data_IF_575599458735
#
_entry.id   IF_575599458735
#
_cell.length_a   1.000
_cell.length_b   1.000
_cell.length_c   1.000
_cell.angle_alpha   90.00
_cell.angle_beta   90.00
_cell.angle_gamma   90.00
#
_symmetry.space_group_name_H-M   'P 1'
#
loop_
_entity.id
_entity.type
_entity.pdbx_description
1 polymer ?
#
# COMPACT_ATOMS: atom_id res chain seq x y z
N UNK A 1 6.66 -18.50 8.06
CA UNK A 1 5.11 -18.29 7.88
C UNK A 1 4.14 -19.20 8.57
N UNK A 2 5.10 -20.50 8.89
CA UNK A 2 4.32 -21.54 9.58
C UNK A 2 4.07 -21.42 10.81
N UNK A 3 5.33 -20.48 11.62
CA UNK A 3 4.68 -20.39 13.17
C UNK A 3 3.37 -19.45 12.76
N UNK A 4 3.17 -18.44 12.16
CA UNK A 4 2.39 -17.57 12.18
C UNK A 4 1.19 -18.49 12.02
N UNK A 5 1.35 -19.41 11.23
CA UNK A 5 -0.07 -19.58 10.46
C UNK A 5 -0.45 -20.61 11.60
N UNK A 6 0.28 -21.59 12.46
CA UNK A 6 0.38 -22.28 13.04
C UNK A 6 -0.87 -21.46 14.48
N UNK A 7 -0.49 -20.12 15.52
CA UNK A 7 -0.36 -19.65 16.02
C UNK A 7 -1.66 -18.16 15.88
N UNK A 8 -2.13 -18.62 14.48
CA UNK A 8 -2.98 -17.46 13.89
C UNK A 8 -2.68 -16.05 14.11
N UNK A 9 -1.23 -15.70 14.24
CA UNK A 9 -0.79 -14.08 14.48
C UNK A 9 -0.71 -13.79 12.77
N UNK A 10 -1.24 -12.10 13.21
CA UNK A 10 -1.06 -11.38 12.14
C UNK A 10 0.04 -10.94 11.78
N UNK A 11 0.76 -11.36 10.71
CA UNK A 11 2.35 -10.52 9.88
C UNK A 11 2.08 -9.53 8.91
N UNK A 12 3.17 -9.01 9.25
CA UNK A 12 2.98 -7.70 8.19
C UNK A 12 4.25 -8.01 7.78
N UNK A 13 4.45 -7.99 6.14
CA UNK A 13 5.44 -8.55 5.77
C UNK A 13 5.88 -7.28 4.33
N UNK A 14 6.94 -6.29 4.74
CA UNK A 14 7.17 -5.01 3.80
C UNK A 14 8.16 -5.67 2.95
N UNK A 15 7.64 -5.75 1.81
CA UNK A 15 8.93 -6.51 0.62
C UNK A 15 8.70 -4.69 -0.34
N UNK A 16 10.13 -4.26 -0.29
CA UNK A 16 10.83 -3.16 -0.88
C UNK A 16 11.15 -3.35 -2.39
N UNK A 17 10.86 -2.46 -3.48
CA UNK A 17 10.54 -2.91 -4.72
C UNK A 17 11.80 -3.69 -5.18
N UNK A 18 12.67 -4.00 -4.83
CA UNK A 18 14.16 -4.88 -4.54
C UNK A 18 13.65 -6.66 -4.60
N UNK A 19 12.98 -6.59 -3.20
CA UNK A 19 12.66 -8.13 -2.41
C UNK A 19 11.97 -9.00 -3.36
N UNK A 20 12.61 -9.76 -3.72
CA UNK A 20 12.01 -11.11 -4.65
C UNK A 20 12.02 -12.59 -4.11
N UNK A 21 11.31 -12.14 -2.90
CA UNK A 21 11.13 -13.77 -1.88
C UNK A 21 10.16 -14.12 -2.19
N UNK A 22 8.88 -12.96 -1.81
CA UNK A 22 7.75 -13.17 -2.69
C UNK A 22 7.28 -13.92 -4.07
N UNK A 23 8.11 -13.18 -5.17
CA UNK A 23 8.20 -13.71 -5.93
C UNK A 23 8.71 -15.27 -6.18
N UNK A 24 9.99 -15.97 -5.64
CA UNK A 24 11.07 -16.71 -5.57
C UNK A 24 9.65 -17.98 -4.60
N UNK A 25 9.21 -17.63 -3.54
CA UNK A 25 7.81 -18.34 -3.14
C UNK A 25 6.82 -18.81 -3.59
N UNK A 26 5.91 -17.68 -5.03
CA UNK A 26 5.06 -18.00 -5.40
C UNK A 26 5.59 -19.07 -6.88
N UNK A 27 6.75 -19.18 -7.41
CA UNK A 27 7.58 -19.84 -8.28
C UNK A 27 7.47 -21.06 -7.48
N UNK A 28 8.27 -20.80 -6.74
CA UNK A 28 8.53 -22.69 -6.00
C UNK A 28 7.34 -23.12 -5.62
N UNK A 29 6.31 -22.52 -5.17
CA UNK A 29 5.02 -22.90 -4.86
C UNK A 29 3.57 -22.25 -4.80
N UNK A 30 3.48 -22.84 -6.63
CA UNK A 30 2.16 -22.02 -7.04
C UNK A 30 1.38 -22.49 -6.48
N UNK A 31 0.46 -21.44 -5.77
CA UNK A 31 -1.16 -21.86 -4.91
C UNK A 31 -0.94 -21.47 -3.67
N UNK A 32 0.30 -21.30 -2.99
CA UNK A 32 0.16 -21.21 -1.12
C UNK A 32 -0.81 -19.94 -0.96
N UNK A 33 -0.96 -19.41 -1.78
CA UNK A 33 -2.46 -18.56 -1.60
C UNK A 33 -3.71 -19.05 -0.95
N UNK A 34 -3.94 -20.01 -1.80
CA UNK A 34 -5.20 -21.21 -1.47
C UNK A 34 -4.88 -21.67 -0.52
N UNK A 35 -3.83 -22.31 -0.26
CA UNK A 35 -3.44 -23.16 1.27
C UNK A 35 -3.70 -21.85 2.21
N UNK A 36 -3.14 -21.08 2.20
CA UNK A 36 -3.07 -20.32 2.88
C UNK A 36 -4.81 -19.66 3.46
N UNK A 37 -5.61 -19.39 2.57
CA UNK A 37 -6.55 -18.88 2.94
C UNK A 37 -7.61 -20.30 3.32
N UNK A 38 -7.30 -21.57 2.97
CA UNK A 38 -8.17 -23.02 3.41
C UNK A 38 -7.37 -23.08 4.56
N UNK A 39 -6.20 -22.65 5.00
CA UNK A 39 -6.33 -22.74 6.62
C UNK A 39 -6.81 -21.75 7.67
N UNK A 40 -7.80 -20.74 7.12
CA UNK A 40 -8.46 -20.18 7.25
C UNK A 40 -7.91 -18.45 8.11
N UNK A 41 -6.87 -18.45 7.08
CA UNK A 41 -6.12 -17.10 7.30
C UNK A 41 -6.33 -16.71 6.39
N UNK A 42 -6.75 -14.88 6.26
CA UNK A 42 -6.45 -14.00 5.38
C UNK A 42 -5.24 -13.63 4.98
N UNK A 43 -4.45 -13.73 3.55
CA UNK A 43 -3.61 -13.23 2.88
C UNK A 43 -4.35 -12.09 2.26
N UNK A 44 -3.39 -10.80 2.38
CA UNK A 44 -3.75 -9.22 2.19
C UNK A 44 -2.86 -8.77 1.31
N UNK A 45 -2.81 -8.62 0.07
CA UNK A 45 -2.16 -7.73 -0.42
C UNK A 45 -1.84 -6.11 -0.79
N UNK A 46 -1.05 -5.29 -0.67
CA UNK A 46 -1.03 -4.00 -1.00
C UNK A 46 -0.24 -3.44 -1.89
N UNK A 47 -0.44 -3.68 -3.29
CA UNK A 47 0.48 -2.93 -4.26
C UNK A 47 0.57 -1.27 -4.47
N UNK A 48 1.88 -0.92 -3.88
CA UNK A 48 2.21 0.25 -4.14
C UNK A 48 2.46 1.14 -4.74
N UNK A 49 2.27 1.95 -5.41
CA UNK A 49 2.20 2.95 -6.71
C UNK A 49 2.42 3.82 -7.02
N UNK A 50 3.62 4.22 -7.52
CA UNK A 50 3.78 5.98 -8.00
C UNK A 50 3.29 5.73 -9.25
N UNK A 51 3.06 7.18 -10.01
CA UNK A 51 2.47 7.41 -11.60
C UNK A 51 3.07 6.62 -12.81
N UNK A 52 3.97 5.93 -12.95
CA UNK A 52 4.82 5.08 -13.36
C UNK A 52 4.28 3.74 -13.44
N UNK A 53 4.12 3.35 -14.99
CA UNK A 53 3.53 2.00 -15.77
C UNK A 53 4.27 1.14 -15.16
N UNK A 54 5.94 1.19 -14.73
CA UNK A 54 6.60 0.11 -14.23
C UNK A 54 6.41 -0.11 -12.74
N UNK A 55 5.82 0.62 -11.84
CA UNK A 55 5.38 0.31 -10.51
C UNK A 55 4.29 -0.78 -10.61
N UNK A 56 4.22 -0.91 -11.49
CA UNK A 56 2.88 -2.27 -11.18
C UNK A 56 3.42 -3.84 -11.74
N UNK A 57 5.36 -4.11 -12.44
CA UNK A 57 5.57 -4.72 -12.39
C UNK A 57 5.50 -5.89 -11.67
N UNK A 58 5.53 -5.46 -9.92
CA UNK A 58 5.26 -6.28 -9.18
C UNK A 58 4.40 -7.37 -9.16
N UNK A 59 2.56 -6.49 -9.27
CA UNK A 59 1.58 -7.18 -9.64
C UNK A 59 1.28 -7.54 -10.97
N UNK A 60 2.23 -7.48 -11.86
CA UNK A 60 1.98 -8.16 -13.45
C UNK A 60 2.37 -9.47 -13.06
N UNK A 61 4.03 -9.60 -12.29
CA UNK A 61 5.38 -10.29 -12.17
C UNK A 61 4.32 -11.97 -11.46
N UNK A 62 3.44 -11.05 -10.45
CA UNK A 62 2.99 -12.34 -9.26
C UNK A 62 1.32 -13.04 -9.95
N UNK A 63 0.70 -11.83 -10.80
CA UNK A 63 -0.30 -12.97 -11.14
C UNK A 63 -0.04 -13.29 -12.49
N UNK A 64 1.09 -13.50 -13.21
CA UNK A 64 1.83 -14.18 -14.08
C UNK A 64 2.17 -15.62 -13.25
N UNK A 65 2.50 -15.88 -12.57
CA UNK A 65 2.95 -16.96 -11.53
C UNK A 65 1.44 -17.57 -10.50
N UNK A 66 0.48 -17.03 -11.03
CA UNK A 66 -0.91 -17.45 -10.28
C UNK A 66 -0.79 -16.91 -8.91
N UNK A 67 -0.19 -15.65 -8.59
CA UNK A 67 -0.27 -15.65 -7.32
C UNK A 67 -1.02 -14.29 -7.14
N UNK A 68 -2.45 -14.93 -6.63
CA UNK A 68 -3.65 -13.48 -6.52
C UNK A 68 -4.68 -13.65 -5.44
N UNK A 69 -4.05 -12.96 -4.19
CA UNK A 69 -4.82 -13.48 -2.87
C UNK A 69 -6.49 -12.33 -3.52
N UNK A 70 -7.30 -13.06 -2.49
CA UNK A 70 -9.04 -12.04 -2.67
C UNK A 70 -8.65 -10.77 -2.13
N UNK A 71 -8.13 -10.68 -0.88
CA UNK A 71 -7.60 -9.13 -0.48
C UNK A 71 -6.64 -8.59 -0.96
N UNK A 72 -6.88 -7.86 -2.04
CA UNK A 72 -5.71 -6.96 -2.66
C UNK A 72 -6.45 -5.92 -2.89
N UNK A 73 -4.97 -4.57 -2.71
CA UNK A 73 -5.50 -3.73 -3.44
C UNK A 73 -4.35 -2.98 -4.03
N UNK A 74 -4.29 -2.12 -5.07
CA UNK A 74 -3.75 -0.82 -5.40
C UNK A 74 -3.12 0.15 -4.59
N UNK A 75 -2.57 0.74 -3.86
CA UNK A 75 -2.22 1.84 -2.72
C UNK A 75 -1.93 2.98 -3.93
N UNK A 76 -2.48 4.00 -4.79
CA UNK A 76 -1.38 4.79 -5.49
C UNK A 76 -1.10 6.39 -5.19
N UNK A 77 0.10 6.37 -4.98
CA UNK A 77 0.63 7.41 -3.82
C UNK A 77 0.75 8.89 -4.81
N UNK A 78 -0.34 9.47 -4.25
CA UNK A 78 -0.07 10.84 -4.71
C UNK A 78 1.47 11.72 -4.19
N UNK A 79 1.79 11.18 -3.08
CA UNK A 79 2.97 12.27 -2.69
C UNK A 79 4.12 11.69 -3.25
N UNK A 80 3.91 11.23 -4.46
CA UNK A 80 5.37 10.95 -5.97
C UNK A 80 4.63 11.58 -7.05
N UNK A 81 3.56 11.94 -6.87
CA UNK A 81 2.53 12.76 -8.27
C UNK A 81 3.70 14.18 -8.84
N UNK A 82 4.13 14.20 -9.62
CA UNK A 82 4.39 15.43 -10.34
C UNK A 82 3.60 16.73 -9.77
N UNK A 83 4.73 17.74 -9.63
CA UNK A 83 4.04 19.05 -9.00
C UNK A 83 3.22 19.90 -10.17
N UNK A 84 1.50 20.24 -9.91
CA UNK A 84 1.01 21.30 -10.43
C UNK A 84 0.00 20.19 -11.42
N UNK A 85 -0.24 18.68 -11.31
CA UNK A 85 -1.18 17.97 -12.52
C UNK A 85 -1.67 17.23 -10.62
N UNK A 86 -3.54 17.41 -11.71
CA UNK A 86 -4.42 16.74 -10.67
C UNK A 86 -3.77 15.08 -10.50
N UNK A 87 -4.53 13.87 -9.65
CA UNK A 87 -4.06 12.78 -9.57
C UNK A 87 -4.12 12.19 -10.93
N UNK A 88 -5.83 12.36 -10.95
CA UNK A 88 -6.24 11.87 -12.23
C UNK A 88 -5.15 11.88 -13.81
N UNK A 89 -4.48 12.98 -13.64
CA UNK A 89 -3.62 13.06 -14.64
C UNK A 89 -2.33 12.83 -14.77
N UNK A 90 -1.59 12.40 -13.49
CA UNK A 90 -0.52 11.90 -13.16
C UNK A 90 -0.95 10.29 -13.13
N UNK A 91 -1.80 9.62 -12.82
CA UNK A 91 -1.89 8.37 -13.14
C UNK A 91 -2.36 7.71 -13.93
N UNK A 92 -3.12 8.29 -15.03
CA UNK A 92 -3.78 8.24 -15.98
C UNK A 92 -2.94 6.94 -16.86
N UNK A 93 -1.68 6.89 -16.94
CA UNK A 93 -0.88 5.80 -18.16
C UNK A 93 -1.15 4.47 -16.83
N UNK A 94 -1.02 4.25 -15.21
CA UNK A 94 -0.93 3.78 -14.84
C UNK A 94 -2.70 2.59 -14.59
N UNK A 95 -3.80 3.70 -14.60
CA UNK A 95 -4.88 2.99 -14.43
C UNK A 95 -5.76 3.01 -15.89
N UNK A 96 -5.28 3.46 -17.02
CA UNK A 96 -5.36 2.68 -18.33
C UNK A 96 -4.18 1.55 -18.77
N UNK A 97 -3.58 1.11 -17.66
CA UNK A 97 -2.62 -0.38 -18.73
C UNK A 97 -3.80 -1.26 -18.05
N UNK A 98 -3.03 -2.66 -18.87
CA UNK A 98 -4.02 -3.64 -19.16
C UNK A 98 -3.67 -4.44 -17.69
N UNK A 99 -2.41 -4.17 -16.81
CA UNK A 99 -2.33 -4.90 -15.55
C UNK A 99 -3.39 -4.61 -14.58
N UNK A 100 -3.83 -2.93 -14.57
CA UNK A 100 -4.15 -2.26 -13.72
C UNK A 100 -6.04 -2.76 -13.99
N UNK A 101 -5.79 -2.79 -15.19
CA UNK A 101 -7.50 -2.90 -15.75
C UNK A 101 -8.04 -4.43 -14.89
N UNK A 102 -7.17 -5.22 -15.37
CA UNK A 102 -7.71 -6.74 -15.53
C UNK A 102 -7.31 -7.24 -13.42
N UNK A 103 -6.56 -6.87 -13.35
CA UNK A 103 -6.61 -6.75 -11.43
C UNK A 103 -7.86 -6.24 -10.82
N UNK A 104 -7.90 -5.05 -11.22
CA UNK A 104 -9.85 -4.51 -10.80
C UNK A 104 -10.52 -4.77 -11.05
N UNK A 105 -10.70 -5.32 -12.40
CA UNK A 105 -11.92 -6.29 -12.47
C UNK A 105 -11.59 -7.51 -12.20
N UNK A 106 -11.12 -8.08 -11.86
CA UNK A 106 -10.80 -9.53 -11.19
C UNK A 106 -10.71 -8.90 -9.62
N UNK A 107 -11.23 -8.05 -9.00
CA UNK A 107 -11.65 -7.45 -7.72
C UNK A 107 -10.77 -7.26 -6.77
N UNK A 108 -9.08 -6.73 -7.35
CA UNK A 108 -8.79 -5.97 -6.77
C UNK A 108 -9.47 -4.53 -6.55
N UNK A 109 -9.03 -3.90 -5.24
CA UNK A 109 -9.74 -2.65 -4.83
C UNK A 109 -8.63 -1.13 -5.26
N UNK A 110 -9.03 0.09 -5.62
CA UNK A 110 -8.50 1.10 -5.38
C UNK A 110 -8.31 1.80 -4.40
N UNK A 111 -7.23 2.17 -4.06
CA UNK A 111 -7.02 2.87 -2.54
C UNK A 111 -6.26 4.46 -3.00
N UNK A 112 -6.22 5.23 -3.00
CA UNK A 112 -5.31 6.52 -2.71
C UNK A 112 -5.03 7.01 -1.49
N UNK A 113 -2.90 6.99 -1.74
CA UNK A 113 -2.40 7.24 -0.61
C UNK A 113 -2.49 8.68 -0.55
N UNK A 114 -3.14 10.11 -0.33
CA UNK A 114 -3.31 11.44 -0.12
C UNK A 114 -1.65 12.32 -0.31
N UNK A 115 -1.59 13.28 -1.06
CA UNK A 115 -0.20 13.96 -0.84
C UNK A 115 0.08 14.60 0.90
N UNK A 116 0.91 13.88 1.20
CA UNK A 116 1.32 15.00 2.64
C UNK A 116 2.51 15.88 2.31
N UNK A 117 1.72 17.31 2.22
CA UNK A 117 2.27 18.45 2.30
C UNK A 117 3.24 18.62 3.04
N UNK A 118 3.31 18.18 3.94
CA UNK A 118 4.27 17.91 5.60
C UNK A 118 5.38 16.69 5.39
N UNK A 119 5.62 16.28 4.34
CA UNK A 119 6.56 15.02 4.35
C UNK A 119 8.02 15.19 4.85
N UNK A 120 8.35 16.12 4.02
CA UNK A 120 9.88 16.45 4.13
C UNK A 120 10.26 17.32 5.75
N UNK A 121 8.74 17.97 6.18
CA UNK A 121 8.92 18.11 7.41
C UNK A 121 9.10 17.12 9.17
N UNK A 122 8.08 16.00 8.57
CA UNK A 122 7.97 15.28 9.25
C UNK A 122 9.18 14.16 9.12
N UNK A 123 9.75 13.88 8.28
CA UNK A 123 10.59 13.43 7.80
C UNK A 123 11.71 13.91 8.73
N UNK A 124 12.73 15.27 8.70
CA UNK A 124 13.40 15.42 9.13
C UNK A 124 13.61 15.83 10.76
N UNK A 125 12.30 15.46 11.43
CA UNK A 125 12.02 15.14 12.85
C UNK A 125 12.15 13.72 13.29
N UNK A 126 11.84 12.82 11.92
CA UNK A 126 12.33 11.47 12.32
C UNK A 126 10.92 11.02 13.25
N UNK A 127 10.04 10.99 12.78
CA UNK A 127 8.87 11.43 13.56
C UNK A 127 7.71 10.63 13.05
N UNK A 128 6.84 9.34 13.80
CA UNK A 128 5.50 9.14 13.32
C UNK A 128 4.84 10.32 13.33
N UNK A 129 3.78 10.03 12.24
CA UNK A 129 2.76 10.88 11.99
C UNK A 129 1.60 11.21 13.05
N UNK A 130 2.22 10.42 14.03
CA UNK A 130 0.66 10.55 15.40
C UNK A 130 1.44 11.75 16.50
N UNK A 131 2.66 11.25 16.60
CA UNK A 131 3.52 12.45 17.27
C UNK A 131 4.06 13.16 16.60
N UNK A 132 4.32 14.10 15.25
CA UNK A 132 4.33 14.63 14.41
C UNK A 132 2.85 15.75 14.56
N UNK A 133 1.59 14.91 14.55
CA UNK A 133 0.16 15.79 14.55
C UNK A 133 -0.02 16.64 15.86
N UNK A 134 0.74 15.54 16.66
CA UNK A 134 0.48 15.86 18.63
C UNK A 134 1.59 17.34 18.97
N UNK A 135 2.07 16.93 18.18
CA UNK A 135 3.48 17.85 18.69
C UNK A 135 4.14 17.65 19.60
N UNK A 136 5.04 16.09 19.45
CA UNK A 136 5.55 15.35 20.47
C UNK A 136 6.56 15.09 19.88
N UNK A 137 7.35 15.80 18.72
CA UNK A 137 8.85 16.10 18.34
C UNK A 137 9.59 16.84 19.18
N UNK A 138 10.47 17.15 18.93
CA UNK A 138 11.93 17.64 19.44
C UNK A 138 13.00 18.19 18.63
N UNK A 139 12.51 19.63 17.89
CA UNK A 139 11.68 20.55 18.59
C UNK A 139 9.88 20.43 18.45
N UNK A 140 8.55 20.68 18.51
CA UNK A 140 7.42 20.53 18.22
C UNK A 140 7.63 20.86 16.35
N UNK A 141 7.30 19.96 15.58
CA UNK A 141 6.67 20.65 14.37
C UNK A 141 5.43 22.16 14.38
N UNK A 142 5.97 23.10 13.69
CA UNK A 142 5.10 23.81 13.16
C UNK A 142 3.64 23.38 13.41
N UNK A 143 2.48 24.77 13.99
CA UNK A 143 1.19 24.49 13.94
C UNK A 143 0.38 24.28 12.43
N UNK A 144 1.20 24.40 11.01
CA UNK A 144 0.23 24.59 10.08
C UNK A 144 0.76 22.96 9.62
N UNK A 145 2.08 22.77 9.51
CA UNK A 145 2.13 21.29 9.38
C UNK A 145 1.70 20.07 10.33
N UNK A 146 1.24 20.49 11.74
CA UNK A 146 0.94 19.56 12.64
C UNK A 146 -0.65 19.63 11.76
N UNK A 147 -1.40 20.62 11.36
CA UNK A 147 -2.83 21.31 11.27
C UNK A 147 -2.63 20.07 9.85
N UNK A 148 -1.66 20.36 8.84
CA UNK A 148 -1.54 19.14 7.61
C UNK A 148 -1.45 17.87 7.76
N UNK A 149 -0.79 17.63 8.54
CA UNK A 149 -0.57 16.43 9.12
C UNK A 149 -1.90 15.50 9.85
N UNK A 150 -2.68 16.51 10.54
CA UNK A 150 -3.74 15.56 11.10
C UNK A 150 -5.10 15.65 9.97
N UNK A 151 -5.10 16.58 8.78
CA UNK A 151 -6.30 16.39 7.82
C UNK A 151 -5.61 15.26 6.88
N UNK A 152 -4.13 14.88 6.73
CA UNK A 152 -4.03 13.73 5.98
C UNK A 152 -4.58 12.69 7.02
N UNK A 153 -3.94 12.69 7.53
CA UNK A 153 -4.45 10.93 8.86
C UNK A 153 -6.16 10.86 8.41
N UNK A 154 -7.24 12.11 8.88
CA UNK A 154 -8.42 11.73 8.35
C UNK A 154 -8.38 11.43 6.82
N UNK A 155 -7.64 12.01 5.95
CA UNK A 155 -7.86 11.60 4.89
C UNK A 155 -7.75 10.10 4.22
N UNK A 156 -6.51 9.92 4.97
CA UNK A 156 -5.75 8.38 4.91
C UNK A 156 -6.98 7.24 5.42
N UNK A 157 -7.58 7.99 7.23
CA UNK A 157 -8.91 6.97 7.30
C UNK A 157 -9.73 6.90 6.02
N UNK A 158 -10.13 7.93 5.70
CA UNK A 158 -11.50 7.75 4.89
C UNK A 158 -11.11 6.67 3.60
N UNK A 159 -9.59 7.24 2.73
CA UNK A 159 -9.63 6.36 1.67
C UNK A 159 -9.32 4.57 1.99
N UNK A 160 -8.62 4.73 3.33
CA UNK A 160 -8.96 3.32 3.50
C UNK A 160 -9.45 2.47 4.64
N UNK A 161 -10.83 3.18 4.59
CA UNK A 161 -12.33 2.63 5.10
C UNK A 161 -12.41 1.34 4.61
N UNK A 162 -13.03 1.23 3.24
CA UNK A 162 -13.29 -0.01 2.67
C UNK A 162 -12.52 -1.33 2.58
N UNK A 163 -11.15 -0.97 3.29
CA UNK A 163 -10.27 -2.12 3.30
C UNK A 163 -10.39 -1.95 5.27
N UNK A 164 -10.60 -1.55 5.79
CA UNK A 164 -10.29 -1.55 7.05
C UNK A 164 -10.44 -2.58 7.99
N UNK A 165 -11.34 -3.73 7.65
CA UNK A 165 -11.37 -5.25 8.46
C UNK A 165 -10.28 -5.93 7.68
N UNK A 166 -9.23 -5.38 6.86
CA UNK A 166 -8.23 -6.30 6.14
C UNK A 166 -6.82 -6.44 7.36
N UNK A 167 -6.78 -5.77 7.87
CA UNK A 167 -5.88 -5.21 8.93
C UNK A 167 -6.78 -5.15 10.46
N UNK A 168 -5.89 -5.66 11.73
CA UNK A 168 -6.71 -5.49 12.74
C UNK A 168 -6.51 -4.17 13.49
#
# INVERSE_FOLDING_TARGET
>A
MEFAIAAKQTAIIDLGGGDTILRTLAGEMPGFDAMIEEAGLAMVMFYLAGPHPEDLTPAATLGALGFKPRARAFVLNEGVAPAGQSRDQAFSRVTSSNVYRDETADGALTLWMPRLHAADAVEAHTASFIAARDGQTEPPLGVFNRSRVGHWLKAMDEQFAGVKSWMP
#
